data_IF_437177041275
#
_entry.id   IF_437177041275
#
_cell.length_a   1.000
_cell.length_b   1.000
_cell.length_c   1.000
_cell.angle_alpha   90.00
_cell.angle_beta   90.00
_cell.angle_gamma   90.00
#
_symmetry.space_group_name_H-M   'P 1'
#
loop_
_entity.id
_entity.type
_entity.pdbx_description
1 polymer ?
#
# COMPACT_ATOMS: atom_id res chain seq x y z
N UNK A 1 23.69 8.99 23.99
CA UNK A 1 22.59 9.88 24.17
C UNK A 1 21.31 9.71 23.33
N UNK A 2 20.35 9.73 23.52
CA UNK A 2 18.83 9.41 22.42
C UNK A 2 18.66 11.08 22.07
N UNK A 3 18.69 10.81 20.23
CA UNK A 3 18.35 12.11 19.21
C UNK A 3 17.66 12.97 20.12
N UNK A 4 16.13 12.32 20.63
CA UNK A 4 15.25 13.11 20.96
C UNK A 4 15.79 13.87 22.67
N UNK A 5 16.45 13.55 23.17
CA UNK A 5 17.11 14.38 24.28
C UNK A 5 17.82 15.17 24.03
N UNK A 6 18.96 14.79 22.81
CA UNK A 6 19.78 15.75 22.46
C UNK A 6 19.09 17.28 21.61
N UNK A 7 18.40 17.05 21.04
CA UNK A 7 17.15 18.10 20.25
C UNK A 7 16.13 19.16 21.19
N UNK A 8 15.81 18.23 22.01
CA UNK A 8 15.03 18.85 23.45
C UNK A 8 16.34 19.72 24.08
N UNK A 9 17.12 19.16 24.22
CA UNK A 9 18.38 20.27 25.00
C UNK A 9 18.87 21.42 24.44
N UNK A 10 19.10 20.90 22.96
CA UNK A 10 19.96 21.92 22.41
C UNK A 10 18.54 22.88 21.75
N UNK A 11 17.19 22.61 21.41
CA UNK A 11 16.22 23.74 21.94
C UNK A 11 16.00 24.41 22.90
N UNK A 12 16.10 23.41 24.37
CA UNK A 12 16.17 24.11 25.45
C UNK A 12 17.15 25.99 25.26
N UNK A 13 18.37 25.15 25.04
CA UNK A 13 19.99 26.04 25.47
C UNK A 13 19.33 26.95 24.38
N UNK A 14 19.10 27.02 23.27
CA UNK A 14 18.65 28.01 22.02
C UNK A 14 17.87 28.94 22.34
N UNK A 15 17.02 28.91 22.93
CA UNK A 15 15.82 29.60 23.60
C UNK A 15 14.56 30.05 22.44
N UNK A 16 14.83 29.15 21.47
CA UNK A 16 14.52 29.23 20.27
C UNK A 16 12.94 28.48 20.31
N UNK A 17 11.38 28.85 20.00
CA UNK A 17 10.19 27.95 20.13
C UNK A 17 10.04 27.58 18.63
N UNK A 18 9.32 25.89 18.59
CA UNK A 18 9.27 25.47 17.60
C UNK A 18 8.68 26.22 16.63
N UNK A 19 7.56 27.14 16.91
CA UNK A 19 7.12 27.90 15.18
C UNK A 19 8.51 28.98 14.62
N UNK A 20 9.49 29.21 15.50
CA UNK A 20 10.59 29.77 15.49
C UNK A 20 11.87 28.84 14.53
N UNK A 21 11.77 27.56 15.10
CA UNK A 21 12.78 26.94 14.20
C UNK A 21 11.79 26.55 13.02
N UNK A 22 10.27 26.28 12.82
CA UNK A 22 9.85 26.07 11.39
C UNK A 22 10.41 27.06 10.66
N UNK A 23 9.64 28.58 11.21
CA UNK A 23 10.12 29.47 9.96
C UNK A 23 11.37 29.55 9.41
N UNK A 24 12.48 29.64 10.70
CA UNK A 24 13.85 29.63 10.21
C UNK A 24 14.46 28.14 9.06
N UNK A 25 13.69 26.91 8.97
CA UNK A 25 14.06 25.92 8.29
C UNK A 25 13.25 26.42 7.29
N UNK A 26 11.86 27.06 6.84
CA UNK A 26 11.52 27.26 5.73
C UNK A 26 11.79 28.44 5.29
N UNK A 27 12.56 29.62 5.73
CA UNK A 27 13.43 30.57 4.74
C UNK A 27 14.78 29.88 4.04
N UNK A 28 14.98 28.40 4.41
CA UNK A 28 16.26 27.61 3.59
C UNK A 28 15.19 26.77 2.64
N UNK A 29 14.08 26.78 2.47
CA UNK A 29 13.59 25.92 1.30
C UNK A 29 12.83 24.23 1.95
N UNK A 30 13.22 24.44 3.57
CA UNK A 30 13.29 23.42 4.22
C UNK A 30 11.76 23.07 5.05
N UNK A 31 10.86 22.12 4.74
CA UNK A 31 9.27 22.93 5.25
C UNK A 31 8.98 21.34 5.83
N UNK A 32 9.20 21.69 7.12
CA UNK A 32 8.91 20.36 8.45
C UNK A 32 7.65 21.45 9.32
N UNK A 33 6.87 20.81 10.21
CA UNK A 33 6.04 21.10 10.55
C UNK A 33 6.53 21.38 12.18
N UNK A 34 5.54 22.32 12.84
CA UNK A 34 5.92 22.19 14.25
C UNK A 34 5.17 21.12 15.14
N UNK A 35 4.38 20.11 14.61
CA UNK A 35 4.12 18.79 15.12
C UNK A 35 4.94 18.16 14.76
N UNK A 36 5.93 18.10 13.52
CA UNK A 36 7.09 17.15 13.63
C UNK A 36 8.22 17.69 14.16
N UNK A 37 8.49 18.78 14.52
CA UNK A 37 9.45 18.90 15.68
C UNK A 37 9.00 18.69 16.74
N UNK A 38 8.02 19.17 17.43
CA UNK A 38 7.36 18.61 18.94
C UNK A 38 7.54 16.41 19.18
N UNK A 39 7.15 16.34 18.00
CA UNK A 39 7.56 14.49 18.08
C UNK A 39 8.93 13.88 17.98
N UNK A 40 9.66 14.70 17.05
CA UNK A 40 11.07 14.49 17.07
C UNK A 40 11.88 14.69 18.74
N UNK A 41 11.04 15.82 19.37
CA UNK A 41 12.02 16.07 20.93
C UNK A 41 11.17 14.93 21.60
N UNK A 42 9.82 14.45 21.73
CA UNK A 42 9.32 13.52 22.32
C UNK A 42 10.08 12.35 21.95
N UNK A 43 10.71 12.30 20.85
CA UNK A 43 11.28 10.59 20.50
C UNK A 43 10.40 9.89 19.80
N UNK A 44 8.90 10.19 19.65
CA UNK A 44 7.88 9.55 18.91
C UNK A 44 7.80 9.55 17.22
N UNK A 45 9.07 10.39 16.58
CA UNK A 45 9.71 10.35 15.60
C UNK A 45 11.24 10.87 15.37
N UNK A 46 11.79 9.89 14.25
CA UNK A 46 13.26 10.65 13.80
C UNK A 46 13.28 11.47 12.46
N UNK A 47 13.75 12.46 12.60
CA UNK A 47 13.96 13.19 11.34
C UNK A 47 14.85 12.22 9.76
N UNK A 48 14.24 11.62 8.93
CA UNK A 48 14.71 10.54 7.94
C UNK A 48 15.97 11.62 6.67
N UNK A 49 15.72 12.84 7.04
CA UNK A 49 16.54 13.60 5.86
C UNK A 49 18.01 14.64 6.39
N UNK A 50 19.18 13.77 6.46
CA UNK A 50 20.26 14.33 7.10
C UNK A 50 20.26 16.30 6.79
N UNK A 51 19.86 16.19 5.54
CA UNK A 51 19.80 17.87 5.25
C UNK A 51 19.17 18.87 6.42
N UNK A 52 18.16 18.31 6.96
CA UNK A 52 17.30 18.91 7.72
C UNK A 52 17.92 18.96 9.19
N UNK A 53 18.44 17.58 9.66
CA UNK A 53 18.80 17.82 11.00
C UNK A 53 20.49 18.61 11.12
N UNK A 54 21.03 18.41 9.82
CA UNK A 54 21.85 19.41 9.30
C UNK A 54 21.67 21.39 9.81
N UNK A 55 20.90 21.53 9.04
CA UNK A 55 20.25 22.59 9.25
C UNK A 55 19.32 22.87 10.55
N UNK A 56 19.17 22.28 11.17
CA UNK A 56 18.89 22.07 12.41
C UNK A 56 20.04 22.74 13.82
N UNK A 57 20.64 21.87 13.38
CA UNK A 57 22.16 22.15 13.76
C UNK A 57 22.92 23.82 13.66
N UNK A 58 22.72 23.89 12.82
CA UNK A 58 22.87 25.63 12.83
C UNK A 58 21.99 26.49 13.11
N UNK A 59 21.14 26.71 13.02
CA UNK A 59 19.63 27.25 13.57
C UNK A 59 19.61 27.17 15.13
N UNK A 60 20.09 26.46 15.57
CA UNK A 60 20.26 26.10 17.38
C UNK A 60 21.31 26.44 17.94
N UNK A 61 22.58 26.76 16.72
CA UNK A 61 23.83 26.85 17.00
C UNK A 61 24.56 25.51 17.92
N UNK A 62 23.93 24.71 17.56
CA UNK A 62 24.80 23.82 17.69
C UNK A 62 26.12 23.32 17.10
N UNK A 63 27.31 22.31 17.65
CA UNK A 63 28.62 21.87 16.58
C UNK A 63 27.76 21.43 16.12
N UNK A 64 28.49 21.38 14.93
CA UNK A 64 28.32 19.94 13.45
C UNK A 64 28.50 18.65 13.78
N UNK A 65 27.48 18.07 13.67
CA UNK A 65 27.38 16.29 14.08
C UNK A 65 26.43 15.88 14.98
N UNK A 66 26.37 16.96 15.98
CA UNK A 66 25.83 16.81 17.21
C UNK A 66 24.51 16.27 17.82
N UNK A 67 23.72 16.28 16.19
CA UNK A 67 22.50 15.60 16.12
C UNK A 67 22.59 14.72 14.98
N UNK A 68 23.58 15.30 14.02
CA UNK A 68 23.78 14.19 12.86
C UNK A 68 24.11 12.59 13.18
N UNK A 69 25.27 12.88 14.58
CA UNK A 69 26.10 11.70 14.50
C UNK A 69 25.08 10.71 15.42
N UNK A 70 23.99 11.39 15.98
CA UNK A 70 23.00 10.69 17.01
C UNK A 70 22.00 9.95 16.10
N UNK A 71 22.09 10.54 14.60
CA UNK A 71 20.94 9.68 13.16
C UNK A 71 21.56 8.20 13.56
N UNK A 72 22.76 7.74 13.44
CA UNK A 72 23.59 6.86 13.08
C UNK A 72 23.80 6.07 14.40
N UNK A 73 23.52 6.27 15.59
CA UNK A 73 23.69 5.38 17.22
C UNK A 73 21.95 4.46 17.39
N UNK A 74 22.68 3.08 16.75
CA UNK A 74 21.53 2.52 17.46
C UNK A 74 20.71 2.59 19.18
N UNK A 75 19.38 2.67 19.33
CA UNK A 75 19.20 2.39 20.16
C UNK A 75 19.06 1.23 21.08
N UNK A 76 19.28 0.63 22.76
CA UNK A 76 19.27 -0.77 22.77
C UNK A 76 17.89 -0.96 22.93
N UNK A 77 17.84 -2.15 22.12
CA UNK A 77 16.74 -3.36 22.94
C UNK A 77 15.44 -2.64 22.01
N UNK A 78 15.18 -3.16 20.70
CA UNK A 78 14.09 -3.36 20.41
C UNK A 78 14.79 -4.32 19.12
N UNK A 79 14.39 -5.62 19.14
CA UNK A 79 14.72 -6.78 18.06
C UNK A 79 15.12 -6.32 17.04
N UNK A 80 16.48 -6.45 16.05
CA UNK A 80 16.50 -5.58 15.00
C UNK A 80 16.09 -6.35 13.71
N UNK A 81 14.77 -5.73 12.94
CA UNK A 81 14.43 -5.48 11.47
C UNK A 81 15.18 -4.50 10.90
N UNK A 82 16.82 -4.76 10.87
CA UNK A 82 16.91 -3.77 9.77
C UNK A 82 18.64 -4.80 8.51
N UNK A 83 17.43 -4.94 8.06
CA UNK A 83 17.84 -5.08 6.77
C UNK A 83 16.84 -4.54 5.57
N UNK A 84 16.64 -3.86 4.77
CA UNK A 84 15.48 -4.08 3.56
C UNK A 84 15.49 -5.57 3.60
N UNK A 85 13.61 -6.03 3.75
CA UNK A 85 12.97 -7.12 3.37
C UNK A 85 14.01 -7.88 1.85
N UNK A 86 15.18 -8.77 2.72
CA UNK A 86 15.53 -9.65 1.31
C UNK A 86 14.60 -10.35 1.04
N UNK A 87 13.93 -11.48 0.39
CA UNK A 87 13.67 -12.13 0.02
C UNK A 87 14.70 -13.33 0.57
N UNK A 88 14.09 -14.32 1.10
CA UNK A 88 15.58 -15.18 2.16
C UNK A 88 16.36 -15.79 1.07
N UNK A 89 17.53 -16.76 1.88
CA UNK A 89 18.40 -17.29 1.18
C UNK A 89 17.51 -18.59 0.50
N UNK A 90 18.30 -18.46 -0.55
CA UNK A 90 17.88 -19.58 -1.86
C UNK A 90 17.60 -20.93 -1.39
N UNK A 91 16.37 -21.48 -1.31
CA UNK A 91 15.97 -22.91 -0.91
C UNK A 91 16.57 -23.64 -1.98
N UNK A 92 17.26 -25.02 -2.06
CA UNK A 92 17.68 -25.74 -3.07
C UNK A 92 16.55 -25.79 -4.33
N UNK A 93 15.00 -25.99 -4.09
CA UNK A 93 14.33 -25.99 -5.32
C UNK A 93 14.07 -24.59 -5.81
N UNK A 94 14.56 -24.00 -6.12
CA UNK A 94 14.53 -22.36 -6.26
C UNK A 94 14.56 -22.52 -8.05
N UNK A 95 15.72 -22.90 -8.48
CA UNK A 95 16.35 -23.03 -9.58
C UNK A 95 15.35 -23.90 -10.79
N UNK A 96 13.78 -24.40 -10.30
CA UNK A 96 13.68 -25.04 -11.60
C UNK A 96 12.12 -25.18 -11.22
N UNK A 97 11.48 -23.88 -10.27
CA UNK A 97 10.20 -23.56 -10.42
C UNK A 97 9.57 -23.27 -11.25
N UNK A 98 8.50 -23.59 -12.16
CA UNK A 98 7.93 -23.11 -13.01
C UNK A 98 7.13 -22.05 -12.75
N UNK A 99 6.54 -20.70 -13.26
CA UNK A 99 5.68 -19.51 -13.31
C UNK A 99 4.77 -19.87 -13.08
N UNK A 100 3.93 -20.71 -13.91
CA UNK A 100 2.49 -20.82 -13.11
C UNK A 100 2.28 -21.30 -12.47
N UNK A 101 3.00 -22.00 -11.10
CA UNK A 101 2.98 -22.52 -10.13
C UNK A 101 2.90 -21.41 -9.10
N UNK A 102 2.94 -19.78 -9.34
CA UNK A 102 2.53 -18.53 -8.49
C UNK A 102 1.21 -18.16 -8.90
N UNK A 103 0.36 -19.06 -9.67
CA UNK A 103 -0.95 -18.58 -9.70
C UNK A 103 -2.19 -19.85 -9.41
N UNK A 104 -3.17 -19.13 -8.86
CA UNK A 104 -3.53 -20.58 -7.93
C UNK A 104 -4.21 -21.36 -9.05
N UNK A 105 -4.56 -21.11 -10.38
CA UNK A 105 -4.77 -22.13 -11.63
C UNK A 105 -3.61 -21.77 -12.49
N UNK A 106 -2.33 -22.83 -12.42
CA UNK A 106 -1.72 -23.21 -13.45
C UNK A 106 -2.08 -23.05 -14.97
N UNK A 107 -3.12 -23.96 -15.35
CA UNK A 107 -3.72 -24.33 -16.51
C UNK A 107 -4.30 -22.79 -17.15
N UNK A 108 -5.25 -21.96 -16.28
CA UNK A 108 -5.32 -20.94 -16.95
C UNK A 108 -4.32 -20.06 -17.27
N UNK A 109 -3.31 -19.80 -15.94
CA UNK A 109 -2.54 -19.17 -16.59
C UNK A 109 -1.65 -19.45 -17.62
N UNK A 110 -1.56 -20.36 -18.21
CA UNK A 110 -0.97 -20.76 -19.16
C UNK A 110 -1.79 -20.77 -20.21
N UNK A 111 -2.83 -20.89 -20.60
CA UNK A 111 -3.76 -20.81 -21.55
C UNK A 111 -3.88 -18.96 -21.73
N UNK A 112 -4.00 -18.51 -20.46
CA UNK A 112 -4.14 -16.74 -20.70
C UNK A 112 -2.89 -15.93 -21.65
N UNK A 113 -1.70 -16.75 -21.01
CA UNK A 113 -1.18 -15.87 -21.36
C UNK A 113 -0.25 -16.93 -22.77
N UNK A 114 -0.95 -18.06 -22.97
CA UNK A 114 -0.14 -18.02 -24.56
C UNK A 114 -0.86 -17.65 -25.71
N UNK A 115 -1.99 -16.49 -25.37
CA UNK A 115 -2.45 -16.03 -26.47
C UNK A 115 -1.92 -14.58 -26.57
N UNK A 116 -0.62 -13.64 -25.85
CA UNK A 116 0.09 -13.12 -25.59
C UNK A 116 1.26 -13.39 -26.42
N UNK A 117 1.94 -12.12 -26.90
CA UNK A 117 3.32 -11.95 -27.46
C UNK A 117 3.98 -11.32 -26.46
N UNK A 118 4.93 -12.68 -25.31
CA UNK A 118 5.87 -12.91 -24.66
C UNK A 118 7.12 -12.71 -24.96
N UNK A 119 7.34 -12.84 -26.35
CA UNK A 119 8.82 -12.89 -26.86
C UNK A 119 9.94 -12.27 -26.36
N UNK A 120 9.95 -10.47 -25.99
CA UNK A 120 10.42 -9.94 -25.44
C UNK A 120 10.52 -10.24 -23.99
N UNK A 121 10.03 -10.87 -23.39
CA UNK A 121 9.53 -10.30 -21.78
C UNK A 121 10.88 -11.03 -20.69
N UNK A 122 11.69 -11.94 -21.16
CA UNK A 122 12.56 -12.48 -20.65
C UNK A 122 13.70 -11.67 -21.03
N UNK A 123 13.98 -10.93 -21.83
CA UNK A 123 14.75 -9.73 -22.22
C UNK A 123 14.50 -8.32 -21.62
N UNK A 124 13.42 -8.28 -20.41
CA UNK A 124 13.37 -7.26 -19.53
C UNK A 124 13.17 -6.97 -18.32
N UNK A 125 14.60 -6.51 -17.63
CA UNK A 125 15.12 -6.57 -16.42
C UNK A 125 14.37 -5.43 -15.88
N UNK A 126 13.89 -5.91 -14.75
CA UNK A 126 12.61 -5.49 -13.89
C UNK A 126 13.31 -4.53 -12.83
N UNK A 127 13.55 -3.06 -13.04
CA UNK A 127 14.36 -2.27 -12.43
C UNK A 127 13.74 -2.11 -11.12
N UNK A 128 12.25 -2.11 -11.13
CA UNK A 128 11.73 -1.06 -9.60
C UNK A 128 9.61 -1.61 -9.81
N UNK A 129 9.49 -2.01 -9.08
CA UNK A 129 7.72 -1.96 -9.30
C UNK A 129 7.25 -1.03 -8.18
N UNK A 130 6.45 -0.23 -8.60
CA UNK A 130 5.49 0.59 -7.09
C UNK A 130 3.82 0.33 -7.79
N UNK A 131 3.56 -0.43 -6.37
CA UNK A 131 1.72 -0.26 -6.50
C UNK A 131 1.59 0.05 -5.38
N UNK A 132 0.36 0.95 -6.13
CA UNK A 132 -0.65 1.20 -4.88
C UNK A 132 -2.31 0.92 -4.98
N UNK A 133 -2.59 -0.27 -3.82
CA UNK A 133 -3.50 -0.93 -3.86
C UNK A 133 -4.93 -0.08 -3.03
N UNK A 134 -5.60 0.44 -3.33
CA UNK A 134 -7.18 1.18 -2.70
C UNK A 134 -8.00 -0.20 -2.41
N UNK A 135 -8.44 0.17 -1.38
CA UNK A 135 -9.79 -0.45 -0.70
C UNK A 135 -10.89 0.26 -0.54
N UNK A 136 -11.87 0.31 -0.96
CA UNK A 136 -12.91 1.28 -0.83
C UNK A 136 -13.24 1.17 1.23
N UNK A 137 -14.02 1.85 0.97
CA UNK A 137 -14.90 1.91 2.63
C UNK A 137 -15.54 0.64 2.97
N UNK A 138 -16.69 0.24 1.71
CA UNK A 138 -17.09 -1.03 2.24
C UNK A 138 -15.99 -2.63 1.74
N UNK A 139 -15.35 -2.57 1.28
CA UNK A 139 -14.68 -3.40 1.00
C UNK A 139 -15.29 -3.89 -0.25
N UNK A 140 -15.86 -3.88 -0.70
CA UNK A 140 -16.54 -4.57 -2.35
C UNK A 140 -15.81 -3.89 -3.27
N UNK A 141 -14.89 -2.71 -3.21
CA UNK A 141 -14.31 -2.41 -4.71
C UNK A 141 -12.49 -2.69 -4.20
N UNK A 142 -11.87 -2.40 -5.34
CA UNK A 142 -10.52 -2.21 -5.44
C UNK A 142 -10.15 -1.47 -6.35
N UNK A 143 -9.15 -0.67 -6.35
CA UNK A 143 -8.30 -0.32 -7.38
C UNK A 143 -6.82 -0.51 -7.54
N UNK A 144 -6.07 -0.98 -8.41
CA UNK A 144 -4.62 -0.74 -8.20
C UNK A 144 -3.85 -0.22 -9.26
N UNK A 145 -3.20 0.92 -8.83
CA UNK A 145 -2.06 2.15 -9.62
C UNK A 145 -0.94 0.79 -9.60
N UNK A 146 -0.13 0.70 -10.65
CA UNK A 146 0.89 0.01 -11.16
C UNK A 146 2.23 1.32 -11.67
N UNK A 147 3.33 1.56 -11.12
CA UNK A 147 4.10 1.75 -12.27
C UNK A 147 5.60 0.75 -12.35
N UNK A 148 6.22 0.58 -13.00
CA UNK A 148 6.97 -0.17 -13.23
C UNK A 148 8.31 0.39 -14.45
N UNK A 149 9.14 0.40 -13.41
CA UNK A 149 10.76 0.82 -14.67
C UNK A 149 11.26 -0.74 -14.89
N UNK A 150 11.60 -0.41 -16.20
CA UNK A 150 12.27 -1.73 -17.27
C UNK A 150 13.65 -1.18 -17.85
N UNK A 151 14.45 -2.25 -18.08
CA UNK A 151 15.43 -2.06 -18.94
C UNK A 151 15.74 -2.98 -19.97
N UNK A 152 16.04 -2.97 -20.99
CA UNK A 152 16.07 -4.29 -22.18
C UNK A 152 17.67 -4.64 -22.02
N UNK A 153 17.48 -5.63 -21.52
CA UNK A 153 19.20 -6.66 -21.48
C UNK A 153 18.89 -6.90 -23.15
N UNK A 154 18.13 -6.64 -24.03
CA UNK A 154 18.71 -7.13 -25.73
C UNK A 154 17.79 -6.68 -26.52
N UNK A 155 17.88 -6.29 -28.03
CA UNK A 155 17.73 -5.10 -28.86
C UNK A 155 16.15 -5.91 -29.33
N UNK A 156 15.49 -5.26 -30.20
CA UNK A 156 14.28 -5.28 -30.67
C UNK A 156 13.07 -5.93 -29.82
N UNK A 157 12.69 -5.17 -28.08
CA UNK A 157 11.62 -5.10 -27.10
C UNK A 157 10.87 -3.89 -27.40
N UNK A 158 9.43 -4.22 -28.15
CA UNK A 158 8.54 -3.27 -27.95
C UNK A 158 7.61 -3.57 -27.18
N UNK A 159 7.39 -4.41 -26.37
CA UNK A 159 6.24 -4.79 -25.28
C UNK A 159 6.74 -5.52 -23.98
N UNK A 160 5.56 -5.21 -22.91
CA UNK A 160 5.93 -6.27 -22.18
C UNK A 160 4.67 -6.69 -21.65
N UNK A 161 4.70 -8.09 -21.05
CA UNK A 161 3.48 -8.43 -20.68
C UNK A 161 3.29 -8.60 -19.30
N UNK A 162 2.09 -7.70 -18.63
CA UNK A 162 1.51 -7.89 -17.31
C UNK A 162 0.30 -8.81 -17.08
N UNK A 163 0.21 -9.79 -15.98
CA UNK A 163 -0.57 -10.30 -15.53
C UNK A 163 -1.22 -9.92 -13.99
N UNK A 164 -2.70 -9.82 -13.42
CA UNK A 164 -2.57 -9.63 -12.57
C UNK A 164 -3.85 -10.96 -12.08
N UNK A 165 -4.16 -11.20 -10.71
CA UNK A 165 -5.51 -11.79 -10.45
C UNK A 165 -6.35 -10.44 -10.11
N UNK A 166 -7.45 -10.21 -10.52
CA UNK A 166 -8.60 -9.61 -10.47
C UNK A 166 -9.68 -9.88 -10.09
N UNK A 167 -9.93 -11.66 -9.44
CA UNK A 167 -10.81 -11.55 -8.14
C UNK A 167 -10.66 -13.05 -7.98
N UNK A 168 -10.90 -13.87 -6.62
CA UNK A 168 -10.84 -14.54 -5.23
C UNK A 168 -10.98 -15.66 -6.39
N UNK A 169 -10.05 -16.43 -5.94
CA UNK A 169 -10.31 -17.99 -5.90
C UNK A 169 -9.93 -18.19 -4.04
N UNK A 170 -10.32 -18.52 -3.13
CA UNK A 170 -10.54 -18.71 -1.77
C UNK A 170 -9.58 -19.56 -1.85
N UNK A 171 -8.53 -19.35 -1.37
CA UNK A 171 -7.22 -20.36 -1.05
C UNK A 171 -7.87 -20.70 0.12
N UNK A 172 -7.96 -21.47 0.68
CA UNK A 172 -8.14 -22.60 2.26
C UNK A 172 -7.23 -21.57 3.06
N UNK A 173 -8.34 -20.67 3.79
CA UNK A 173 -7.23 -20.37 5.47
C UNK A 173 -6.83 -21.09 5.69
N UNK A 174 -5.98 -20.68 6.88
CA UNK A 174 -4.96 -21.23 7.84
C UNK A 174 -6.14 -21.46 9.17
N UNK A 175 -6.96 -22.05 8.72
CA UNK A 175 -7.16 -22.56 10.46
C UNK A 175 -6.12 -23.43 11.52
N UNK A 176 -5.40 -22.39 11.92
CA UNK A 176 -4.14 -22.96 12.73
C UNK A 176 -5.31 -23.10 14.42
N UNK A 177 -5.76 -23.24 14.57
CA UNK A 177 -6.61 -23.80 15.66
C UNK A 177 -6.31 -25.16 16.31
N UNK A 178 -6.09 -25.48 16.94
CA UNK A 178 -5.94 -27.01 17.83
C UNK A 178 -7.18 -27.71 18.00
N UNK A 179 -6.76 -29.15 16.89
CA UNK A 179 -7.40 -29.63 16.82
C UNK A 179 -7.82 -30.85 17.84
N UNK A 180 -9.17 -30.47 18.53
CA UNK A 180 -9.28 -31.37 19.79
C UNK A 180 -10.01 -32.44 19.40
N UNK A 181 -9.34 -33.68 19.03
CA UNK A 181 -9.57 -34.57 18.84
C UNK A 181 -10.13 -35.70 20.16
N UNK A 182 -11.49 -36.37 20.03
CA UNK A 182 -11.96 -37.48 20.36
C UNK A 182 -13.02 -37.25 21.69
N UNK A 183 -14.01 -37.04 22.08
CA UNK A 183 -14.96 -38.26 21.15
C UNK A 183 -15.12 -39.04 22.57
N UNK A 184 -16.11 -39.34 23.35
CA UNK A 184 -16.99 -40.44 23.80
C UNK A 184 -18.17 -39.67 24.89
N UNK A 185 -19.49 -39.73 24.43
CA UNK A 185 -20.09 -41.23 24.18
C UNK A 185 -21.40 -41.46 24.93
N UNK A 186 -22.65 -41.50 24.13
CA UNK A 186 -23.54 -42.24 24.82
C UNK A 186 -25.02 -41.25 25.43
N UNK A 187 -25.96 -41.56 25.12
CA UNK A 187 -27.63 -41.78 25.89
C UNK A 187 -28.10 -40.60 25.50
N UNK A 188 -29.74 -40.94 24.64
CA UNK A 188 -30.77 -40.90 24.53
C UNK A 188 -31.41 -40.99 25.56
N UNK A 189 -32.87 -40.20 25.74
CA UNK A 189 -33.83 -39.79 25.13
C UNK A 189 -34.76 -38.78 25.82
N UNK A 190 -36.15 -38.98 26.03
CA UNK A 190 -37.13 -37.40 25.04
C UNK A 190 -37.53 -36.75 26.55
N UNK A 191 -38.33 -35.43 25.53
CA UNK A 191 -39.09 -35.26 26.85
C UNK A 191 -39.55 -34.12 25.81
N UNK A 192 -41.50 -33.88 25.25
CA UNK A 192 -42.21 -33.20 24.64
C UNK A 192 -42.90 -32.11 25.68
N UNK A 193 -42.69 -30.70 25.06
CA UNK A 193 -44.33 -29.92 25.29
C UNK A 193 -43.76 -28.67 24.50
N UNK A 194 -45.24 -28.40 24.04
CA UNK A 194 -45.46 -27.17 23.37
C UNK A 194 -46.97 -26.64 24.03
N UNK A 195 -47.66 -25.76 23.84
CA UNK A 195 -47.87 -24.48 23.39
C UNK A 195 -48.30 -24.00 24.71
N UNK A 196 -48.72 -22.42 24.15
CA UNK A 196 -49.60 -21.22 24.13
C UNK A 196 -49.62 -19.92 24.96
N UNK A 197 -50.40 -19.05 24.28
CA UNK A 197 -50.74 -17.78 24.36
C UNK A 197 -49.58 -16.67 24.45
N UNK A 198 -50.01 -15.71 23.23
CA UNK A 198 -51.03 -15.08 23.07
C UNK A 198 -51.25 -13.85 23.86
N UNK A 199 -51.16 -12.45 23.52
CA UNK A 199 -52.15 -11.09 23.45
C UNK A 199 -51.57 -10.07 24.46
N UNK A 200 -51.37 -8.91 24.52
CA UNK A 200 -52.29 -7.83 23.76
C UNK A 200 -51.17 -6.51 24.14
N UNK A 201 -51.40 -5.78 22.47
CA UNK A 201 -51.93 -4.48 22.79
C UNK A 201 -51.37 -3.10 24.30
N UNK A 202 -51.23 -2.41 23.26
CA UNK A 202 -50.32 -0.43 24.01
C UNK A 202 -50.17 -0.07 23.29
N UNK A 203 -50.66 0.68 22.51
CA UNK A 203 -50.39 2.24 22.13
C UNK A 203 -50.03 3.47 23.18
N UNK A 204 -49.79 4.27 23.04
CA UNK A 204 -49.78 5.66 23.28
C UNK A 204 -48.82 6.75 22.07
N UNK A 205 -49.36 7.66 22.10
CA UNK A 205 -48.57 8.69 21.38
C UNK A 205 -48.26 9.68 22.29
N UNK A 206 -47.14 10.68 21.90
CA UNK A 206 -46.61 11.83 22.88
C UNK A 206 -45.80 12.75 21.36
N UNK A 207 -47.01 13.46 20.90
CA UNK A 207 -46.31 14.32 19.71
C UNK A 207 -45.53 16.09 20.82
N UNK A 208 -44.25 16.43 20.44
CA UNK A 208 -44.37 17.85 20.66
C UNK A 208 -42.70 18.21 19.88
N UNK A 209 -42.68 19.04 19.22
CA UNK A 209 -42.87 20.95 18.95
C UNK A 209 -41.50 21.03 19.62
N UNK A 210 -40.72 21.63 18.54
CA UNK A 210 -40.83 23.54 17.48
C UNK A 210 -39.61 24.22 18.21
N UNK A 211 -38.81 24.67 17.17
CA UNK A 211 -38.10 25.39 17.26
C UNK A 211 -37.06 25.91 16.66
N UNK A 212 -37.54 26.67 16.21
CA UNK A 212 -36.69 27.57 15.01
C UNK A 212 -35.94 28.99 15.30
N UNK A 213 -35.25 29.08 14.44
CA UNK A 213 -34.42 30.70 13.86
C UNK A 213 -32.83 30.57 13.60
N UNK A 214 -32.74 31.18 12.24
CA UNK A 214 -32.57 32.16 11.81
C UNK A 214 -31.04 33.26 11.92
N UNK A 215 -30.62 33.21 10.91
CA UNK A 215 -29.99 34.47 10.97
C UNK A 215 -28.60 34.71 11.51
N UNK A 216 -27.32 35.63 10.90
CA UNK A 216 -27.60 36.97 10.37
C UNK A 216 -25.86 36.97 9.79
N UNK A 217 -26.07 37.35 8.46
CA UNK A 217 -24.73 37.70 7.80
C UNK A 217 -23.69 39.33 8.15
N UNK A 218 -22.29 39.17 8.03
CA UNK A 218 -21.32 40.59 7.78
C UNK A 218 -20.23 40.09 7.12
N UNK A 219 -20.05 40.19 5.82
CA UNK A 219 -19.85 41.14 5.08
C UNK A 219 -18.87 41.65 5.37
N UNK A 220 -17.68 41.23 4.50
CA UNK A 220 -16.49 42.35 3.86
C UNK A 220 -15.38 43.53 3.88
N UNK A 221 -14.70 42.94 2.83
CA UNK A 221 -13.41 44.08 3.05
C UNK A 221 -12.42 43.59 2.42
N UNK A 222 -12.33 42.92 1.30
CA UNK A 222 -11.25 43.71 0.21
C UNK A 222 -10.06 44.88 0.13
N UNK A 223 -9.06 43.94 -0.46
CA UNK A 223 -8.00 44.52 -1.17
C UNK A 223 -6.96 43.82 -2.04
N UNK A 224 -7.16 43.85 -3.11
CA UNK A 224 -5.94 44.06 -4.29
C UNK A 224 -4.46 43.40 -3.53
N UNK A 225 -4.01 42.88 -4.64
CA UNK A 225 -3.97 42.50 -5.94
C UNK A 225 -2.72 42.74 -6.66
N UNK A 226 -1.55 41.54 -6.58
CA UNK A 226 -0.46 41.48 -7.64
C UNK A 226 -0.61 40.20 -7.59
N UNK A 227 -0.52 39.47 -8.62
CA UNK A 227 -0.48 38.39 -9.81
C UNK A 227 1.18 38.13 -9.43
N UNK A 228 1.27 36.64 -9.44
CA UNK A 228 2.47 35.78 -9.21
C UNK A 228 2.23 33.93 -9.45
N UNK A 229 1.83 33.67 -10.56
CA UNK A 229 2.01 32.45 -10.76
C UNK A 229 1.92 31.20 -9.87
N UNK A 230 0.60 30.91 -9.89
CA UNK A 230 0.11 29.61 -9.08
C UNK A 230 -0.08 28.49 -9.67
N UNK A 231 1.39 27.94 -9.46
CA UNK A 231 1.30 26.22 -9.99
C UNK A 231 -0.18 25.33 -8.93
N UNK A 232 -0.85 25.39 -9.01
CA UNK A 232 -2.13 24.46 -8.74
C UNK A 232 -1.99 22.92 -8.74
N UNK A 233 -1.28 22.45 -7.48
CA UNK A 233 -1.72 21.07 -7.33
C UNK A 233 -3.40 20.43 -7.56
N UNK A 234 -3.33 19.86 -8.92
CA UNK A 234 -5.04 19.76 -9.05
C UNK A 234 -4.53 18.11 -8.50
N UNK A 235 -5.56 18.57 -7.33
CA UNK A 235 -6.34 17.07 -7.42
C UNK A 235 -7.24 17.25 -8.38
N UNK A 236 -7.07 16.25 -9.08
CA UNK A 236 -8.31 15.73 -9.67
C UNK A 236 -9.41 14.80 -8.92
N UNK A 237 -10.42 15.34 -9.08
CA UNK A 237 -11.47 14.43 -9.14
C UNK A 237 -12.01 13.94 -10.25
N UNK A 238 -12.02 13.49 -10.32
CA UNK A 238 -12.01 11.89 -11.46
C UNK A 238 -13.98 11.90 -11.80
N UNK A 239 -14.43 12.70 -12.53
CA UNK A 239 -15.89 12.85 -12.85
C UNK A 239 -16.07 11.43 -13.79
N UNK A 240 -16.75 10.45 -12.97
CA UNK A 240 -17.59 9.24 -13.58
C UNK A 240 -18.11 9.40 -15.00
N UNK A 241 -17.16 9.10 -15.63
CA UNK A 241 -17.27 9.12 -17.28
C UNK A 241 -18.11 7.43 -17.68
N UNK A 242 -19.15 7.70 -17.63
CA UNK A 242 -20.07 6.21 -18.32
C UNK A 242 -19.43 5.82 -19.86
N UNK A 243 -18.72 5.64 -20.08
CA UNK A 243 -18.44 4.64 -21.34
C UNK A 243 -18.68 3.14 -20.73
N UNK A 244 -19.55 2.61 -21.52
CA UNK A 244 -19.53 1.17 -21.09
C UNK A 244 -18.09 0.37 -21.65
N UNK A 245 -17.49 -0.09 -20.54
CA UNK A 245 -16.00 0.35 -20.23
C UNK A 245 -15.90 -1.27 -20.21
N UNK A 246 -15.15 -2.19 -20.74
CA UNK A 246 -14.04 -3.31 -20.63
C UNK A 246 -13.60 -3.61 -19.03
N UNK A 247 -13.92 -3.92 -18.71
CA UNK A 247 -13.92 -4.13 -16.74
C UNK A 247 -12.27 -5.02 -17.07
N UNK A 248 -11.22 -3.86 -16.45
CA UNK A 248 -10.00 -4.73 -15.83
C UNK A 248 -8.81 -3.37 -16.22
N UNK A 249 -8.91 -2.66 -17.06
CA UNK A 249 -7.56 -1.42 -16.97
C UNK A 249 -8.30 -0.21 -17.81
N UNK A 250 -7.68 0.51 -16.65
CA UNK A 250 -8.35 1.93 -16.61
C UNK A 250 -7.87 3.13 -17.45
N UNK A 251 -6.59 3.19 -17.05
CA UNK A 251 -5.57 4.19 -17.20
C UNK A 251 -4.57 3.59 -17.50
N UNK A 252 -3.93 4.04 -18.78
CA UNK A 252 -2.24 3.81 -19.11
C UNK A 252 -1.07 4.88 -19.61
N UNK A 253 -0.21 5.10 -19.05
CA UNK A 253 0.50 6.21 -19.52
C UNK A 253 2.48 5.61 -19.67
N UNK A 254 2.80 6.04 -20.60
CA UNK A 254 4.16 5.96 -21.37
C UNK A 254 4.37 4.57 -22.00
N UNK A 255 3.08 4.43 -22.36
CA UNK A 255 3.00 2.94 -23.40
C UNK A 255 1.24 3.13 -23.59
N UNK A 256 1.28 1.85 -24.65
CA UNK A 256 -0.08 1.84 -25.09
C UNK A 256 -0.32 0.27 -24.86
N UNK A 257 -1.97 0.46 -24.29
CA UNK A 257 -2.28 -1.20 -24.50
C UNK A 257 -2.37 -1.78 -25.44
N UNK A 258 -1.91 -3.13 -25.36
CA UNK A 258 -1.62 -4.27 -26.57
C UNK A 258 -2.99 -5.10 -26.62
N UNK A 259 -3.01 -6.45 -26.30
CA UNK A 259 -3.95 -7.14 -26.15
C UNK A 259 -3.97 -7.69 -25.44
N UNK A 260 -5.61 -7.26 -24.78
CA UNK A 260 -6.21 -7.91 -23.09
C UNK A 260 -6.77 -9.00 -22.90
N UNK A 261 -6.96 -10.09 -21.95
CA UNK A 261 -7.27 -11.13 -22.19
C UNK A 261 -7.89 -10.85 -20.39
N UNK A 262 -9.36 -11.42 -19.93
CA UNK A 262 -9.47 -11.82 -19.32
C UNK A 262 -10.39 -13.01 -18.68
N UNK A 263 -10.13 -13.80 -18.01
CA UNK A 263 -10.94 -15.73 -18.03
C UNK A 263 -10.41 -15.92 -16.48
N UNK A 264 -11.74 -16.18 -15.77
CA UNK A 264 -11.68 -16.46 -14.39
C UNK A 264 -11.04 -15.92 -13.36
N UNK A 265 -11.41 -14.32 -13.19
CA UNK A 265 -10.65 -13.74 -11.97
C UNK A 265 -8.90 -13.28 -12.27
N UNK A 266 -8.28 -14.11 -13.11
CA UNK A 266 -7.02 -13.60 -13.71
C UNK A 266 -7.57 -12.45 -15.24
N UNK A 267 -6.29 -11.48 -15.22
CA UNK A 267 -6.32 -10.58 -16.43
C UNK A 267 -4.99 -10.28 -17.01
N UNK A 268 -4.36 -10.51 -18.03
CA UNK A 268 -4.02 -10.27 -18.64
C UNK A 268 -3.19 -9.34 -20.21
N UNK A 269 -2.55 -8.68 -20.05
CA UNK A 269 -2.43 -7.66 -20.98
C UNK A 269 -0.96 -7.66 -21.56
N UNK A 270 -1.10 -7.02 -22.78
CA UNK A 270 0.34 -6.34 -23.15
C UNK A 270 0.26 -4.87 -23.71
N UNK A 271 1.28 -4.25 -22.93
CA UNK A 271 1.66 -2.91 -23.10
C UNK A 271 2.87 -2.67 -24.09
N UNK A 272 2.47 -2.12 -25.07
CA UNK A 272 3.28 -1.96 -26.25
C UNK A 272 4.21 -0.57 -26.04
N UNK A 273 5.42 -0.21 -26.16
CA UNK A 273 6.14 0.83 -25.95
C UNK A 273 6.32 1.99 -26.89
N UNK A 274 6.39 3.17 -26.51
CA UNK A 274 6.17 4.20 -27.72
C UNK A 274 7.21 3.94 -28.79
N UNK A 275 8.33 3.23 -28.57
CA UNK A 275 9.71 3.02 -28.98
C UNK A 275 9.90 1.70 -29.01
N UNK A 276 10.71 1.35 -30.16
CA UNK A 276 11.48 -0.26 -30.17
C UNK A 276 12.36 0.33 -28.64
N UNK A 277 12.78 -1.10 -28.09
CA UNK A 277 14.40 -0.74 -27.42
C UNK A 277 15.26 -1.50 -27.48
N UNK A 278 16.63 -1.15 -27.42
CA UNK A 278 17.54 -1.46 -27.65
C UNK A 278 18.21 -1.79 -26.65
N UNK A 279 19.62 -3.20 -26.15
CA UNK A 279 20.24 -3.66 -24.67
C UNK A 279 20.49 -2.29 -24.28
N UNK A 280 19.84 -1.87 -22.75
CA UNK A 280 20.26 -0.74 -22.07
C UNK A 280 19.43 0.12 -21.79
N UNK A 281 18.87 0.10 -23.09
CA UNK A 281 17.31 1.23 -22.97
C UNK A 281 16.48 1.49 -21.46
N UNK A 282 16.12 2.16 -21.22
CA UNK A 282 14.95 2.33 -20.35
C UNK A 282 13.71 2.60 -20.75
N UNK A 283 12.50 1.80 -19.93
CA UNK A 283 10.91 1.82 -20.35
C UNK A 283 10.74 2.18 -18.85
N UNK A 284 9.24 3.17 -18.69
CA UNK A 284 8.49 3.13 -17.81
C UNK A 284 7.33 2.90 -18.29
N UNK A 285 6.47 1.96 -17.58
CA UNK A 285 5.13 1.70 -18.05
C UNK A 285 4.14 1.95 -16.42
N UNK A 286 3.27 2.50 -16.82
CA UNK A 286 1.84 2.69 -15.73
C UNK A 286 0.60 1.97 -16.11
N UNK A 287 0.05 1.87 -15.00
CA UNK A 287 -1.64 1.94 -15.24
C UNK A 287 -2.37 1.56 -14.38
N UNK A 288 -3.88 1.44 -14.53
CA UNK A 288 -4.44 1.53 -13.52
C UNK A 288 -5.50 -0.19 -13.25
N UNK A 289 -5.65 -0.49 -12.55
CA UNK A 289 -6.76 -1.58 -12.74
C UNK A 289 -7.87 -1.25 -11.51
N UNK A 290 -9.27 -1.51 -12.43
CA UNK A 290 -10.26 -1.38 -11.21
C UNK A 290 -11.19 -0.14 -11.98
N UNK A 291 -11.78 0.03 -10.68
CA UNK A 291 -12.81 -0.38 -10.29
C UNK A 291 -13.23 -1.59 -10.11
N UNK A 292 -12.67 -2.67 -9.39
CA UNK A 292 -13.28 -3.92 -9.53
C UNK A 292 -14.21 -4.65 -8.45
N UNK A 293 -15.20 -4.74 -8.47
CA UNK A 293 -16.63 -4.20 -7.68
C UNK A 293 -16.88 -5.88 -7.33
N UNK A 294 -15.69 -6.57 -6.75
CA UNK A 294 -15.67 -8.13 -6.07
C UNK A 294 -14.77 -7.83 -4.44
N UNK A 295 -15.73 -8.60 -3.70
CA UNK A 295 -15.56 -8.79 -2.30
C UNK A 295 -13.84 -8.70 -2.26
N UNK A 296 -13.16 -7.40 -1.15
CA UNK A 296 -11.77 -7.58 -1.51
C UNK A 296 -11.32 -8.41 -0.36
N UNK A 297 -10.50 -8.85 -0.77
CA UNK A 297 -9.82 -10.01 0.18
C UNK A 297 -8.79 -9.30 1.13
N UNK A 298 -8.62 -10.22 2.55
CA UNK A 298 -7.72 -9.54 3.60
C UNK A 298 -6.43 -9.74 3.09
N UNK A 299 -6.06 -9.84 2.09
CA UNK A 299 -4.48 -9.52 1.38
C UNK A 299 -4.36 -8.65 0.23
N UNK A 300 -3.51 -8.00 -0.31
CA UNK A 300 -2.96 -7.99 -1.60
C UNK A 300 -1.59 -8.75 -1.96
N UNK A 301 -1.66 -8.87 -2.96
CA UNK A 301 -0.34 -9.85 -3.66
C UNK A 301 0.07 -9.52 -4.90
N UNK A 302 1.85 -9.27 -5.21
CA UNK A 302 2.13 -9.15 -6.36
C UNK A 302 2.87 -10.95 -6.59
N UNK A 303 2.73 -11.17 -7.66
CA UNK A 303 3.89 -12.20 -8.26
C UNK A 303 4.61 -11.96 -9.21
N UNK A 304 5.74 -12.11 -8.95
CA UNK A 304 7.43 -11.93 -9.16
C UNK A 304 7.38 -13.22 -10.72
N UNK A 305 7.27 -12.88 -12.26
CA UNK A 305 8.03 -14.05 -13.00
C UNK A 305 9.16 -14.07 -13.11
N UNK A 306 9.78 -12.56 -12.61
CA UNK A 306 11.18 -12.39 -13.18
C UNK A 306 11.51 -11.46 -11.55
N UNK A 307 13.12 -12.00 -11.59
CA UNK A 307 13.55 -11.24 -10.34
C UNK A 307 13.25 -9.65 -10.52
N UNK A 308 12.83 -8.62 -9.37
CA UNK A 308 13.22 -7.04 -9.69
C UNK A 308 13.83 -6.88 -8.44
N UNK A 309 14.85 -5.50 -9.05
CA UNK A 309 15.84 -4.41 -7.88
C UNK A 309 15.05 -4.14 -6.77
N UNK A 310 13.99 -3.16 -7.08
CA UNK A 310 12.57 -2.50 -6.17
C UNK A 310 11.67 -3.00 -6.09
N UNK A 311 11.18 -3.60 -4.66
CA UNK A 311 9.09 -3.46 -4.80
C UNK A 311 8.92 -2.70 -3.82
N UNK A 312 7.82 -1.78 -3.63
CA UNK A 312 7.07 -1.39 -3.13
C UNK A 312 5.68 -1.57 -3.41
N UNK A 313 5.29 -1.99 -2.17
CA UNK A 313 3.54 -1.49 -2.47
C UNK A 313 3.36 -0.82 -1.00
N UNK A 314 1.92 -0.09 -1.62
CA UNK A 314 1.25 0.45 -0.43
C UNK A 314 -0.70 -0.17 -0.68
N UNK A 315 -0.51 -0.23 0.66
CA UNK A 315 -1.99 -0.62 0.54
C UNK A 315 -3.00 0.71 1.54
N UNK A 316 -3.81 1.55 0.42
CA UNK A 316 -4.84 2.22 1.03
C UNK A 316 -5.80 1.64 1.64
N UNK A 317 -6.40 2.08 2.55
CA UNK A 317 -7.81 1.67 3.55
C UNK A 317 -8.69 3.18 3.39
N UNK A 318 -9.37 3.06 2.62
CA UNK A 318 -10.82 4.30 2.31
C UNK A 318 -11.24 3.98 3.71
N UNK A 319 -12.09 5.54 3.79
CA UNK A 319 -12.82 5.28 5.66
C UNK A 319 -12.62 4.86 6.49
N UNK A 320 -13.64 5.22 7.73
CA UNK A 320 -13.20 5.87 9.12
C UNK A 320 -12.19 4.42 9.73
N UNK A 321 -12.52 2.86 8.85
CA UNK A 321 -12.28 1.56 9.44
C UNK A 321 -11.31 1.23 9.09
N UNK A 322 -9.91 0.97 9.95
CA UNK A 322 -9.04 0.78 9.41
C UNK A 322 -8.82 -0.65 10.29
N UNK A 323 -7.75 -1.68 9.49
CA UNK A 323 -7.59 -2.87 10.06
C UNK A 323 -6.89 -2.79 11.35
N UNK A 324 -6.91 -3.89 12.38
CA UNK A 324 -6.33 -3.94 13.74
C UNK A 324 -4.96 -3.87 13.02
N UNK A 325 -4.15 -5.18 12.66
CA UNK A 325 -3.31 -4.97 12.19
C UNK A 325 -2.96 -5.81 10.76
N UNK A 326 -1.85 -5.12 10.25
CA UNK A 326 -0.86 -5.55 9.03
C UNK A 326 0.01 -6.46 9.01
N UNK A 327 0.47 -7.46 8.08
CA UNK A 327 1.12 -8.20 7.93
C UNK A 327 1.83 -8.45 6.89
N UNK A 328 3.70 -7.69 6.44
CA UNK A 328 4.24 -8.24 5.34
C UNK A 328 3.78 -9.77 4.82
N UNK A 329 4.32 -10.30 4.07
CA UNK A 329 4.75 -11.59 3.62
C UNK A 329 5.27 -11.94 2.35
N UNK A 330 5.54 -13.15 2.51
CA UNK A 330 6.58 -14.08 1.23
C UNK A 330 5.99 -15.76 0.83
N UNK A 331 5.58 -15.77 -0.39
CA UNK A 331 5.52 -17.04 -0.27
C UNK A 331 6.10 -17.77 -1.63
N UNK A 332 6.82 -19.23 -2.17
CA UNK A 332 7.13 -19.39 -3.09
C UNK A 332 6.42 -19.69 -4.22
N UNK A 333 5.25 -20.02 -4.09
CA UNK A 333 4.02 -20.12 -5.06
C UNK A 333 2.68 -20.05 -4.39
N UNK A 334 1.49 -20.25 -4.96
CA UNK A 334 0.36 -20.08 -4.92
C UNK A 334 -0.01 -21.18 -3.88
N UNK A 335 0.46 -22.07 -3.54
CA UNK A 335 0.03 -23.50 -2.79
C UNK A 335 1.18 -23.40 -1.56
N UNK A 336 2.29 -22.72 -1.83
CA UNK A 336 3.16 -22.68 -0.48
C UNK A 336 2.46 -22.16 0.36
N UNK A 337 2.58 -22.38 1.88
CA UNK A 337 2.76 -21.54 2.93
C UNK A 337 3.55 -20.04 2.91
N UNK A 338 2.49 -18.91 3.46
CA UNK A 338 3.31 -17.90 3.81
C UNK A 338 4.01 -17.98 4.62
N UNK A 339 4.80 -16.90 4.67
CA UNK A 339 6.14 -16.70 5.44
C UNK A 339 5.69 -15.01 5.81
N UNK A 340 5.46 -15.03 7.30
CA UNK A 340 4.65 -13.13 7.79
C UNK A 340 6.77 -12.84 7.74
N UNK A 341 7.20 -11.83 7.20
CA UNK A 341 8.13 -10.63 7.37
C UNK A 341 8.12 -9.98 8.49
N UNK A 342 6.96 -10.00 9.46
CA UNK A 342 6.72 -8.76 10.34
C UNK A 342 5.37 -7.86 10.27
N UNK A 343 5.05 -7.56 11.21
CA UNK A 343 3.82 -6.46 11.51
C UNK A 343 4.18 -5.17 11.13
N UNK A 344 3.10 -4.52 10.00
CA UNK A 344 3.42 -3.31 9.12
C UNK A 344 2.60 -2.16 9.80
N UNK A 345 3.41 -1.33 10.22
CA UNK A 345 2.17 0.02 10.94
C UNK A 345 1.63 0.46 9.91
N UNK A 346 0.29 0.82 10.40
CA UNK A 346 -1.20 1.47 9.74
C UNK A 346 -0.75 3.25 9.89
N UNK A 347 -0.20 3.69 8.81
CA UNK A 347 -0.28 5.53 8.88
C UNK A 347 -1.79 5.96 9.35
N UNK A 348 -1.39 7.44 10.08
CA UNK A 348 -2.52 7.96 10.21
C UNK A 348 -3.17 8.86 8.37
N UNK A 349 -2.39 8.03 7.54
CA UNK A 349 -3.15 8.59 6.03
C UNK A 349 -3.80 7.21 6.19
N UNK A 350 -4.22 6.24 6.61
CA UNK A 350 -4.97 4.80 6.39
C UNK A 350 -4.01 4.18 5.63
N UNK A 351 -3.08 3.86 5.77
CA UNK A 351 -2.07 3.53 4.46
C UNK A 351 -0.83 2.30 5.40
N UNK A 352 -0.60 1.39 4.89
CA UNK A 352 0.42 0.27 5.24
C UNK A 352 0.96 0.00 4.04
N UNK A 353 2.66 -0.25 4.20
CA UNK A 353 3.49 -0.02 3.26
C UNK A 353 4.53 -1.52 3.57
N UNK A 354 4.85 -1.79 2.49
CA UNK A 354 6.40 -2.57 2.44
C UNK A 354 6.98 -2.14 1.39
N UNK A 355 8.52 -2.59 1.65
CA UNK A 355 9.39 -2.02 0.66
C UNK A 355 10.24 -3.18 0.67
N UNK A 356 10.55 -3.73 -0.23
CA UNK A 356 11.47 -5.02 -0.18
C UNK A 356 12.90 -5.13 -1.78
N UNK A 357 14.03 -5.41 -1.20
CA UNK A 357 14.88 -5.20 -1.76
C UNK A 357 15.01 -6.62 -2.50
N UNK A 358 16.35 -6.71 -3.79
CA UNK A 358 16.24 -7.76 -4.52
C UNK A 358 15.08 -9.17 -4.23
N UNK A 359 13.99 -8.83 -5.25
CA UNK A 359 12.70 -9.30 -5.07
C UNK A 359 13.08 -10.34 -5.97
N UNK A 360 12.94 -11.75 -5.78
CA UNK A 360 13.34 -12.66 -6.35
C UNK A 360 11.84 -13.60 -6.78
N UNK A 361 11.91 -14.49 -7.98
CA UNK A 361 10.58 -14.89 -8.13
C UNK A 361 9.73 -15.55 -7.34
N UNK A 362 8.73 -15.23 -6.89
CA UNK A 362 7.82 -15.76 -5.90
C UNK A 362 6.44 -14.95 -6.15
N UNK A 363 5.69 -14.94 -4.58
CA UNK A 363 4.83 -13.69 -3.82
C UNK A 363 5.17 -13.23 -3.22
N UNK A 364 5.11 -11.87 -3.03
CA UNK A 364 5.06 -10.99 -1.69
C UNK A 364 3.97 -10.16 -1.90
N UNK A 365 3.69 -9.82 -0.96
CA UNK A 365 1.81 -9.42 -0.33
C UNK A 365 2.20 -8.48 1.12
N UNK A 366 0.52 -7.71 1.66
CA UNK A 366 0.52 -7.50 2.50
C UNK A 366 -0.91 -8.39 2.90
N UNK A 367 -0.94 -8.82 3.91
CA UNK A 367 -2.46 -9.10 4.79
C UNK A 367 -2.96 -8.57 5.75
N UNK A 368 -3.82 -8.50 6.06
CA UNK A 368 -4.18 -8.00 7.28
C UNK A 368 -5.73 -8.24 8.16
N UNK A 369 -5.82 -7.85 9.58
CA UNK A 369 -6.95 -8.51 10.36
C UNK A 369 -7.68 -7.32 10.69
N UNK A 370 -8.98 -7.38 10.25
CA UNK A 370 -9.92 -6.88 10.89
C UNK A 370 -10.40 -6.95 12.47
N UNK A 371 -11.20 -6.05 13.30
CA UNK A 371 -11.62 -5.93 14.52
C UNK A 371 -12.57 -7.16 14.66
#
# INVERSE_FOLDING_TARGET
MEFAGALRQAIQASGLTLERIRHRLGRRGLTVSVATLSYWQRGRSRPRSRTVVVALEEILQVPPGTLTDLLDDPAPTATPVRGGLTAGAPGPGERGRPVRDLWPDPERYTNLVGQLDRSGDHRLERLSIHDVFRLDEARRSWTLSVRSVLRAAGDDIDRVVCVHQTGGVQQPGNTGGPATSGGSGDLAVPGDHKPDGAAEAGATAGANAAGAAAGVAAVAGAATGVAAVTGTVAGAERAAASGAGTAGLADVRYCRPGRIRAEGGLMAFELVFDRVLSAGDTAVVEYEIGPIDELAHDSYDRRFSHPVHDYVAIIQFDGERLPARCYGFTAESSQSPRQRLGELWIGTSGSANLAVGAVRRGIVGIEWEWH
#
